data_IF_170235183714
#
_entry.id   IF_170235183714
#
_cell.length_a   1.000
_cell.length_b   1.000
_cell.length_c   1.000
_cell.angle_alpha   90.00
_cell.angle_beta   90.00
_cell.angle_gamma   90.00
#
_symmetry.space_group_name_H-M   'P 1'
#
loop_
_entity.id
_entity.type
_entity.pdbx_description
1 polymer ?
#
# COMPACT_ATOMS: atom_id res chain seq x y z
N UNK A 1 -19.32 -32.45 27.42
CA UNK A 1 -18.53 -32.39 27.47
C UNK A 1 -17.65 -31.24 26.95
N UNK A 2 -17.36 -30.19 27.33
CA UNK A 2 -16.42 -29.24 26.08
C UNK A 2 -15.32 -29.84 25.36
N UNK A 3 -16.10 -29.67 23.87
CA UNK A 3 -14.73 -29.95 22.95
C UNK A 3 -13.75 -28.88 23.25
N UNK A 4 -12.69 -29.54 23.21
CA UNK A 4 -11.01 -28.79 23.61
C UNK A 4 -11.22 -27.82 22.46
N UNK A 5 -11.20 -26.40 21.91
CA UNK A 5 -11.04 -25.61 21.69
C UNK A 5 -9.28 -25.81 21.18
N UNK A 6 -8.69 -26.38 19.82
CA UNK A 6 -7.56 -26.64 19.36
C UNK A 6 -7.40 -25.41 18.83
N UNK A 7 -6.51 -24.27 19.30
CA UNK A 7 -6.44 -22.44 18.49
C UNK A 7 -5.76 -23.01 17.19
N UNK A 8 -5.29 -23.82 16.43
CA UNK A 8 -4.37 -24.33 15.02
C UNK A 8 -4.58 -25.50 15.01
N UNK A 9 -5.35 -25.73 13.46
CA UNK A 9 -4.51 -27.19 13.72
C UNK A 9 -3.57 -27.54 12.65
N UNK A 10 -3.01 -26.46 11.86
CA UNK A 10 -1.84 -26.28 11.33
C UNK A 10 -0.68 -25.03 11.50
N UNK A 11 -0.19 -24.79 12.66
CA UNK A 11 0.50 -23.91 13.30
C UNK A 11 1.49 -24.12 12.56
N UNK A 12 2.27 -24.31 11.95
CA UNK A 12 3.56 -24.57 10.54
C UNK A 12 2.39 -23.49 10.18
N UNK A 13 1.40 -23.32 9.01
CA UNK A 13 0.96 -22.41 8.20
C UNK A 13 0.94 -21.44 8.66
N UNK A 14 0.35 -21.16 10.09
CA UNK A 14 -0.41 -20.11 10.66
C UNK A 14 0.85 -19.08 11.20
N UNK A 15 2.46 -19.95 11.29
CA UNK A 15 3.08 -19.33 11.91
C UNK A 15 3.93 -18.50 10.47
N UNK A 16 4.11 -19.29 9.74
CA UNK A 16 4.51 -18.88 8.04
C UNK A 16 3.88 -18.00 7.57
N UNK A 17 2.40 -17.96 7.68
CA UNK A 17 1.39 -17.15 7.43
C UNK A 17 1.39 -15.66 7.88
N UNK A 18 2.06 -15.62 9.31
CA UNK A 18 2.59 -14.58 10.27
C UNK A 18 3.91 -13.79 10.12
N UNK A 19 5.16 -14.90 9.77
CA UNK A 19 5.98 -13.90 8.92
C UNK A 19 5.77 -13.15 8.04
N UNK A 20 5.32 -13.77 7.01
CA UNK A 20 4.66 -12.82 5.55
C UNK A 20 3.91 -11.92 5.82
N UNK A 21 3.03 -11.80 6.75
CA UNK A 21 2.28 -10.43 7.05
C UNK A 21 2.91 -9.82 7.69
N UNK A 22 4.27 -10.28 8.87
CA UNK A 22 5.19 -9.28 9.12
C UNK A 22 5.57 -8.76 8.31
N UNK A 23 6.53 -9.30 7.46
CA UNK A 23 7.78 -9.21 6.13
C UNK A 23 6.51 -7.63 5.22
N UNK A 24 5.10 -7.80 5.10
CA UNK A 24 4.82 -7.46 4.32
C UNK A 24 4.29 -5.64 5.39
N UNK A 25 3.87 -6.01 6.38
CA UNK A 25 3.92 -4.70 7.43
C UNK A 25 5.13 -3.98 7.04
N UNK A 26 6.09 -4.43 6.85
CA UNK A 26 7.47 -3.70 6.95
C UNK A 26 6.95 -2.67 5.57
N UNK A 27 6.96 -3.67 4.51
CA UNK A 27 6.91 -3.08 3.20
C UNK A 27 5.88 -1.62 3.07
N UNK A 28 4.81 -1.92 3.75
CA UNK A 28 3.37 -1.36 4.13
C UNK A 28 3.41 -0.12 4.53
N UNK A 29 4.59 0.50 5.93
CA UNK A 29 5.11 1.08 6.68
C UNK A 29 6.39 2.08 5.62
N UNK A 30 7.12 1.29 5.36
CA UNK A 30 7.82 1.89 4.23
C UNK A 30 7.33 2.56 3.13
N UNK A 31 6.37 2.11 2.67
CA UNK A 31 5.37 2.89 1.28
C UNK A 31 4.93 4.39 2.13
N UNK A 32 4.08 4.25 3.22
CA UNK A 32 3.79 5.32 3.85
C UNK A 32 4.64 6.08 4.54
N UNK A 33 5.98 6.11 4.85
CA UNK A 33 7.06 7.11 4.97
C UNK A 33 7.37 7.60 3.85
N UNK A 34 7.42 6.85 2.57
CA UNK A 34 7.57 7.46 0.81
C UNK A 34 6.39 8.65 0.50
N UNK A 35 4.92 8.46 1.26
CA UNK A 35 3.89 9.33 1.16
C UNK A 35 3.79 10.37 1.88
N UNK A 36 5.26 10.31 3.08
CA UNK A 36 4.78 11.01 4.06
C UNK A 36 6.35 12.33 3.26
N UNK A 37 7.16 11.55 3.12
CA UNK A 37 7.96 12.42 2.49
C UNK A 37 7.80 13.35 1.25
N UNK A 38 7.19 12.69 0.31
CA UNK A 38 6.54 13.34 -0.79
C UNK A 38 5.96 14.61 -0.64
N UNK A 39 4.60 14.47 0.35
CA UNK A 39 3.65 15.04 0.57
C UNK A 39 4.36 16.48 1.39
N UNK A 40 5.41 16.51 2.03
CA UNK A 40 5.97 17.37 2.67
C UNK A 40 7.04 17.77 1.14
N UNK A 41 7.66 17.44 0.60
CA UNK A 41 8.28 18.35 -0.74
C UNK A 41 7.38 18.77 -1.38
N UNK A 42 5.88 18.00 -2.07
CA UNK A 42 4.68 18.90 -2.40
C UNK A 42 4.61 20.12 -2.03
N UNK A 43 4.40 20.44 -0.49
CA UNK A 43 4.52 21.24 0.50
C UNK A 43 5.38 22.29 0.14
N UNK A 44 6.66 21.89 0.42
CA UNK A 44 7.53 22.54 0.17
C UNK A 44 8.19 23.64 -1.28
N UNK A 45 7.84 22.83 -1.99
CA UNK A 45 7.31 22.68 -3.44
C UNK A 45 6.36 24.41 -3.86
N UNK A 46 5.17 24.41 -3.23
CA UNK A 46 3.93 24.96 -3.32
C UNK A 46 4.73 26.69 -2.88
N UNK A 47 4.85 26.37 -1.25
CA UNK A 47 5.23 27.49 -0.68
C UNK A 47 6.35 28.30 -1.36
N UNK A 48 7.42 27.74 -2.08
CA UNK A 48 8.42 28.28 -2.94
C UNK A 48 7.85 29.23 -3.97
N UNK A 49 7.13 27.88 -4.88
CA UNK A 49 6.06 28.54 -6.12
C UNK A 49 5.51 29.85 -5.25
N UNK A 50 4.76 30.27 -4.50
CA UNK A 50 4.07 31.04 -3.61
C UNK A 50 4.75 32.43 -3.48
N UNK A 51 6.14 32.10 -2.71
CA UNK A 51 7.34 33.12 -2.34
C UNK A 51 7.63 34.02 -3.76
N UNK A 52 8.08 33.12 -5.00
CA UNK A 52 8.43 33.43 -6.22
C UNK A 52 7.52 34.29 -7.03
N UNK A 53 6.62 34.08 -7.32
CA UNK A 53 5.36 34.69 -7.94
C UNK A 53 4.97 35.78 -6.63
N UNK A 54 5.40 36.54 -5.70
CA UNK A 54 4.78 37.33 -5.17
C UNK A 54 6.39 38.41 -5.24
N UNK A 55 7.35 37.70 -5.34
CA UNK A 55 8.75 38.65 -5.78
C UNK A 55 8.99 39.51 -7.23
N UNK A 56 8.08 38.85 -8.44
CA UNK A 56 8.38 38.69 -9.79
C UNK A 56 9.31 38.88 -10.59
N UNK A 57 9.45 37.74 -10.98
CA UNK A 57 10.06 37.63 -12.40
C UNK A 57 11.44 38.41 -12.28
N UNK A 58 12.76 37.72 -11.54
CA UNK A 58 14.17 37.33 -12.31
C UNK A 58 14.51 36.60 -11.39
N UNK A 59 15.06 35.39 -12.64
CA UNK A 59 15.86 34.58 -12.35
C UNK A 59 15.61 33.32 -12.89
N UNK A 60 15.31 32.61 -14.49
CA UNK A 60 16.18 31.78 -14.76
C UNK A 60 17.01 31.21 -14.63
N UNK A 61 17.76 30.88 -13.39
CA UNK A 61 18.69 29.91 -12.96
C UNK A 61 18.59 28.43 -13.25
N UNK A 62 18.95 27.45 -14.16
CA UNK A 62 19.22 26.22 -14.62
C UNK A 62 20.37 26.06 -13.67
N UNK A 63 19.67 25.42 -12.19
CA UNK A 63 20.67 24.82 -11.02
C UNK A 63 20.63 23.42 -12.10
N UNK A 64 21.83 23.34 -12.44
CA UNK A 64 21.82 21.51 -12.38
C UNK A 64 21.46 20.59 -11.46
N UNK A 65 20.57 19.70 -11.99
CA UNK A 65 19.25 18.76 -11.41
C UNK A 65 20.39 17.67 -11.13
N UNK A 66 20.75 17.60 -9.71
CA UNK A 66 20.97 15.84 -8.92
C UNK A 66 19.60 15.46 -9.44
N UNK A 67 19.34 14.27 -10.11
CA UNK A 67 18.85 13.72 -10.73
C UNK A 67 18.18 13.15 -9.15
N UNK A 68 17.28 13.78 -8.37
CA UNK A 68 16.23 13.53 -7.49
C UNK A 68 14.95 13.32 -7.93
N UNK A 69 14.26 11.49 -7.88
CA UNK A 69 13.11 11.82 -7.87
C UNK A 69 11.63 13.04 -7.56
N UNK A 70 11.31 13.49 -8.28
CA UNK A 70 10.27 14.59 -8.09
C UNK A 70 9.51 13.85 -6.68
N UNK A 71 8.42 14.60 -6.37
CA UNK A 71 7.39 14.01 -5.38
C UNK A 71 6.46 13.27 -5.64
N UNK A 72 6.10 13.32 -7.10
CA UNK A 72 4.99 12.80 -7.25
C UNK A 72 5.46 11.51 -8.12
N UNK A 73 6.85 11.36 -8.50
CA UNK A 73 7.03 9.71 -8.63
C UNK A 73 7.46 9.49 -7.38
N UNK A 74 7.98 10.28 -6.17
CA UNK A 74 7.97 9.35 -4.90
C UNK A 74 6.65 8.55 -4.58
N UNK A 75 5.53 9.41 -5.15
CA UNK A 75 3.87 8.99 -4.50
C UNK A 75 4.11 7.72 -5.77
N UNK A 76 4.28 8.29 -6.43
CA UNK A 76 4.09 6.70 -8.05
C UNK A 76 5.06 5.16 -7.35
N UNK A 77 5.95 5.52 -6.53
CA UNK A 77 6.64 3.98 -6.03
C UNK A 77 5.78 3.33 -4.80
N UNK A 78 5.47 4.65 -3.71
CA UNK A 78 4.85 4.23 -2.73
C UNK A 78 3.72 3.49 -3.04
N UNK A 79 2.80 4.32 -4.05
CA UNK A 79 1.37 3.66 -4.65
C UNK A 79 1.92 1.84 -5.10
N UNK A 80 2.98 1.72 -5.85
CA UNK A 80 2.82 0.22 -6.27
C UNK A 80 3.38 -0.85 -5.14
N UNK A 81 4.27 0.04 -4.41
CA UNK A 81 4.38 -0.74 -3.15
C UNK A 81 2.98 -1.22 -2.09
N UNK A 82 1.98 0.09 -2.21
CA UNK A 82 0.98 -0.24 -1.22
C UNK A 82 -0.24 -1.19 -2.33
N UNK A 83 0.24 -1.15 -3.66
CA UNK A 83 -0.42 -2.40 -4.13
C UNK A 83 0.31 -3.43 -4.26
N UNK A 84 1.57 -4.14 -3.82
CA UNK A 84 2.32 -5.09 -4.01
C UNK A 84 2.01 -5.49 -2.82
N UNK A 85 2.05 -5.00 -1.49
CA UNK A 85 1.19 -4.96 -0.49
C UNK A 85 0.29 -5.62 0.24
N UNK A 86 -0.85 -5.00 -0.56
CA UNK A 86 -2.44 -5.23 -0.25
C UNK A 86 -2.77 -6.96 -1.11
N UNK A 87 -1.85 -6.67 -2.45
CA UNK A 87 -2.22 -8.20 -3.01
C UNK A 87 -1.76 -9.40 -1.79
N UNK A 88 -0.55 -8.92 -0.73
CA UNK A 88 -0.23 -10.05 -0.21
C UNK A 88 -1.36 -10.32 1.03
N UNK A 89 -1.61 -9.21 1.62
CA UNK A 89 -2.31 -9.22 2.39
C UNK A 89 -3.66 -9.79 1.91
N UNK A 90 -4.43 -9.86 0.49
CA UNK A 90 -5.17 -10.92 0.05
C UNK A 90 -5.27 -12.09 -0.09
N UNK A 91 -3.64 -12.38 -0.08
CA UNK A 91 -3.67 -13.62 -0.57
C UNK A 91 -3.32 -14.47 1.12
N UNK A 92 -2.94 -14.03 1.99
CA UNK A 92 -3.14 -14.50 3.70
C UNK A 92 -4.73 -14.88 3.62
N UNK A 93 -5.24 -13.87 3.65
CA UNK A 93 -6.64 -13.44 4.12
C UNK A 93 -7.41 -14.65 3.25
N UNK A 94 -7.39 -15.06 1.87
CA UNK A 94 -7.77 -15.94 1.27
C UNK A 94 -7.50 -17.64 1.80
N UNK A 95 -6.02 -17.52 1.99
CA UNK A 95 -5.14 -18.79 2.37
C UNK A 95 -6.10 -19.35 3.97
N UNK A 96 -5.97 -18.04 4.76
CA UNK A 96 -6.94 -18.45 6.19
C UNK A 96 -8.39 -18.72 5.87
N UNK A 97 -8.81 -18.05 5.17
CA UNK A 97 -10.46 -18.50 4.88
C UNK A 97 -10.44 -19.90 4.45
N UNK A 98 -9.96 -20.13 3.61
CA UNK A 98 -9.62 -22.23 2.87
C UNK A 98 -9.28 -22.63 4.32
N UNK A 99 -8.26 -22.78 4.96
CA UNK A 99 -7.82 -23.67 5.83
C UNK A 99 -9.11 -23.35 6.66
N UNK A 100 -9.32 -22.45 7.23
CA UNK A 100 -10.79 -22.69 8.36
C UNK A 100 -12.02 -23.38 7.53
N UNK A 101 -12.26 -23.02 6.45
CA UNK A 101 -13.51 -23.82 5.90
C UNK A 101 -13.03 -25.45 5.54
N UNK A 102 -11.81 -25.73 5.44
CA UNK A 102 -11.73 -27.30 5.41
C UNK A 102 -11.36 -27.50 7.15
N UNK A 103 -11.27 -27.16 7.49
CA UNK A 103 -11.15 -27.48 9.40
C UNK A 103 -12.78 -27.63 9.80
N UNK A 104 -13.43 -27.08 9.64
CA UNK A 104 -15.27 -26.81 9.62
C UNK A 104 -15.73 -28.62 9.28
N UNK A 105 -15.33 -28.61 7.80
CA UNK A 105 -15.66 -29.93 7.24
C UNK A 105 -15.10 -31.05 7.95
N UNK A 106 -14.23 -30.76 8.21
CA UNK A 106 -13.25 -31.84 8.93
C UNK A 106 -13.75 -32.35 10.49
N UNK A 107 -14.82 -30.90 10.54
CA UNK A 107 -15.17 -30.96 12.20
C UNK A 107 -14.08 -30.73 13.34
N UNK A 108 -13.25 -30.43 13.12
CA UNK A 108 -11.66 -30.04 13.61
C UNK A 108 -12.12 -28.22 14.27
N UNK A 109 -12.74 -27.44 13.87
CA UNK A 109 -13.34 -26.26 14.68
C UNK A 109 -14.87 -25.94 14.52
N UNK A 110 -15.41 -25.79 15.00
CA UNK A 110 -16.88 -25.20 15.36
C UNK A 110 -16.42 -23.66 14.82
N UNK A 111 -15.50 -22.50 14.75
CA UNK A 111 -15.55 -21.63 14.43
C UNK A 111 -16.25 -20.80 13.06
N UNK A 112 -16.57 -19.53 13.10
CA UNK A 112 -17.68 -19.11 12.18
C UNK A 112 -16.52 -18.59 11.08
N UNK A 113 -16.98 -18.96 9.77
CA UNK A 113 -16.30 -17.98 8.66
C UNK A 113 -16.74 -16.40 8.20
N UNK A 114 -18.03 -16.02 9.13
CA UNK A 114 -18.55 -14.76 8.84
C UNK A 114 -17.10 -13.48 8.92
N UNK A 115 -16.34 -13.44 10.05
CA UNK A 115 -15.30 -12.75 10.17
C UNK A 115 -14.35 -12.68 9.15
N UNK A 116 -13.39 -13.97 8.57
CA UNK A 116 -12.77 -13.72 7.99
C UNK A 116 -13.39 -13.83 6.16
N UNK A 117 -14.21 -14.09 5.78
CA UNK A 117 -14.93 -13.47 4.87
C UNK A 117 -15.19 -11.93 5.09
N UNK A 118 -15.33 -11.29 5.99
CA UNK A 118 -15.51 -9.72 5.97
C UNK A 118 -13.74 -9.18 5.76
N UNK A 119 -12.92 -9.77 6.49
CA UNK A 119 -11.88 -9.56 6.18
C UNK A 119 -10.97 -9.54 4.67
N UNK A 120 -11.57 -10.81 4.07
CA UNK A 120 -11.24 -11.25 2.79
C UNK A 120 -11.94 -10.23 1.79
N UNK A 121 -13.16 -9.68 2.14
CA UNK A 121 -13.67 -9.34 1.18
C UNK A 121 -13.18 -7.62 1.22
N UNK A 122 -12.70 -7.17 2.60
CA UNK A 122 -12.35 -5.85 2.94
C UNK A 122 -10.93 -5.00 2.14
N UNK A 123 -10.21 -6.59 2.07
CA UNK A 123 -9.06 -7.12 1.29
C UNK A 123 -9.24 -6.57 -0.67
N UNK A 124 -10.08 -7.29 -0.51
CA UNK A 124 -10.41 -7.34 -2.14
C UNK A 124 -10.93 -6.05 -2.41
N UNK A 125 -11.67 -5.28 -1.68
CA UNK A 125 -12.08 -3.99 -2.11
C UNK A 125 -11.17 -2.77 -1.93
N UNK A 126 -9.91 -3.46 -1.03
CA UNK A 126 -8.97 -2.29 -0.55
C UNK A 126 -8.17 -2.48 -2.35
N UNK A 127 -7.80 -3.98 -2.59
CA UNK A 127 -7.28 -3.52 -4.14
C UNK A 127 -7.72 -2.80 -4.77
N UNK A 128 -9.00 -3.06 -5.26
CA UNK A 128 -9.56 -1.52 -6.13
C UNK A 128 -9.45 0.16 -6.03
N UNK A 129 -9.29 0.26 -4.54
CA UNK A 129 -9.05 1.61 -3.95
C UNK A 129 -7.62 1.90 -4.28
N UNK A 130 -6.45 0.69 -3.87
CA UNK A 130 -5.27 0.95 -4.49
C UNK A 130 -4.53 1.23 -5.96
N UNK A 131 -5.25 0.38 -6.68
CA UNK A 131 -5.31 0.49 -8.28
C UNK A 131 -5.59 1.90 -8.67
N UNK A 132 -6.81 1.90 -8.10
CA UNK A 132 -7.17 3.44 -8.66
C UNK A 132 -6.49 4.79 -8.24
N UNK A 133 -5.99 4.42 -7.06
CA UNK A 133 -5.17 5.75 -6.51
C UNK A 133 -3.97 5.77 -7.61
N UNK A 134 -3.23 4.54 -7.77
CA UNK A 134 -1.75 4.14 -7.98
C UNK A 134 -1.83 4.92 -9.70
N UNK A 135 -3.64 4.18 -10.14
CA UNK A 135 -3.32 4.71 -11.93
C UNK A 135 -3.44 6.11 -11.95
N UNK A 136 -4.06 6.68 -10.76
CA UNK A 136 -4.15 8.57 -10.76
C UNK A 136 -2.35 8.91 -10.03
N UNK A 137 -1.76 8.64 -9.81
CA UNK A 137 -0.69 8.60 -9.39
C UNK A 137 0.40 8.89 -10.88
N UNK A 138 0.62 7.91 -11.47
CA UNK A 138 0.89 7.50 -12.43
C UNK A 138 1.20 8.60 -13.60
N UNK A 139 -0.46 8.49 -13.92
CA UNK A 139 -0.93 9.68 -14.63
C UNK A 139 0.03 11.11 -14.69
N UNK A 140 -0.14 11.64 -13.31
CA UNK A 140 0.33 12.46 -12.70
C UNK A 140 1.35 12.76 -13.11
N UNK A 141 1.87 11.84 -12.83
CA UNK A 141 3.89 11.52 -13.37
C UNK A 141 3.58 11.77 -14.63
N UNK A 142 3.28 11.60 -15.53
CA UNK A 142 3.04 11.80 -17.03
C UNK A 142 2.72 13.02 -17.47
N UNK A 143 2.18 13.46 -16.84
CA UNK A 143 1.59 15.22 -17.20
C UNK A 143 2.52 15.58 -16.67
N UNK A 144 3.27 15.84 -15.31
CA UNK A 144 4.17 16.48 -15.47
C UNK A 144 5.84 16.31 -15.68
N UNK A 145 5.64 15.20 -16.51
CA UNK A 145 6.67 14.92 -17.84
C UNK A 145 6.70 15.71 -18.71
N UNK A 146 5.61 15.82 -19.12
CA UNK A 146 4.99 16.51 -20.42
C UNK A 146 5.34 18.27 -20.79
N UNK A 147 5.08 18.42 -19.41
CA UNK A 147 4.82 19.80 -19.06
C UNK A 147 6.46 20.66 -19.08
N UNK A 148 7.19 19.94 -18.44
CA UNK A 148 8.82 19.91 -18.54
C UNK A 148 9.75 19.81 -19.59
N UNK A 149 9.10 19.34 -20.83
CA UNK A 149 9.47 19.19 -22.50
C UNK A 149 9.49 20.41 -23.30
N UNK A 150 8.58 21.47 -22.75
CA UNK A 150 7.64 22.86 -23.56
C UNK A 150 8.16 24.04 -23.05
#
# INVERSE_FOLDING_TARGET
MPIPVNPSVNDELDLELIEISLSCLYIDLFSNILFIISTQKSKELIIQRIMQSQQNQQQTESQQEVQHPTPTEIDAIASCLGIYTILIYTRISIIRLNELYKNIQEGTTDFTLGPNINITVGFLYSIIGNLLRTIGVIQRVKEEAEITIL
#
